data_IF_783259029893
#
_entry.id   IF_783259029893
#
_cell.length_a   1.000
_cell.length_b   1.000
_cell.length_c   1.000
_cell.angle_alpha   90.00
_cell.angle_beta   90.00
_cell.angle_gamma   90.00
#
_symmetry.space_group_name_H-M   'P 1'
#
loop_
_entity.id
_entity.type
_entity.pdbx_description
1 polymer ?
#
# COMPACT_ATOMS: atom_id res chain seq x y z
N UNK A 1 -35.21 -31.03 -24.61
CA UNK A 1 -34.78 -30.16 -24.55
C UNK A 1 -34.42 -28.63 -23.48
N UNK A 2 -34.59 -29.17 -21.88
CA UNK A 2 -33.77 -28.35 -20.83
C UNK A 2 -31.93 -28.41 -20.69
N UNK A 3 -32.20 -29.54 -20.94
CA UNK A 3 -30.25 -29.76 -21.20
C UNK A 3 -29.03 -29.16 -21.77
N UNK A 4 -29.86 -29.07 -23.23
CA UNK A 4 -29.24 -28.02 -24.48
C UNK A 4 -29.46 -26.83 -24.29
N UNK A 5 -30.09 -25.81 -23.42
CA UNK A 5 -30.00 -24.67 -23.08
C UNK A 5 -29.34 -24.23 -21.78
N UNK A 6 -29.26 -25.57 -20.26
CA UNK A 6 -28.50 -25.48 -19.57
C UNK A 6 -26.59 -25.59 -20.19
N UNK A 7 -26.52 -26.21 -20.89
CA UNK A 7 -25.10 -26.30 -21.98
C UNK A 7 -24.75 -25.46 -22.49
N UNK A 8 -25.29 -24.56 -23.18
CA UNK A 8 -24.91 -23.73 -24.02
C UNK A 8 -25.00 -22.18 -22.77
N UNK A 9 -25.79 -22.44 -21.64
CA UNK A 9 -25.62 -21.48 -20.88
C UNK A 9 -24.39 -21.40 -20.22
N UNK A 10 -23.73 -22.92 -19.84
CA UNK A 10 -22.54 -22.89 -19.31
C UNK A 10 -21.27 -22.46 -20.01
N UNK A 11 -21.62 -22.90 -21.59
CA UNK A 11 -20.58 -22.72 -22.23
C UNK A 11 -20.68 -21.11 -22.88
N UNK A 12 -21.25 -20.24 -22.44
CA UNK A 12 -21.27 -18.86 -22.30
C UNK A 12 -20.54 -18.27 -21.25
N UNK A 13 -20.71 -18.99 -19.83
CA UNK A 13 -20.01 -18.42 -18.97
C UNK A 13 -18.81 -18.32 -19.12
N UNK A 14 -18.88 -19.28 -19.90
CA UNK A 14 -16.64 -19.68 -19.56
C UNK A 14 -16.06 -18.97 -20.56
N UNK A 15 -17.03 -18.56 -21.70
CA UNK A 15 -16.36 -17.91 -22.74
C UNK A 15 -16.05 -15.76 -22.05
N UNK A 16 -17.34 -16.17 -21.63
CA UNK A 16 -17.23 -14.37 -20.86
C UNK A 16 -15.72 -14.41 -19.72
N UNK A 17 -15.63 -15.37 -19.21
CA UNK A 17 -14.52 -15.54 -18.09
C UNK A 17 -13.16 -15.48 -18.51
N UNK A 18 -12.95 -15.96 -19.81
CA UNK A 18 -11.79 -15.70 -20.52
C UNK A 18 -11.63 -14.13 -21.26
N UNK A 19 -12.72 -14.08 -21.70
CA UNK A 19 -12.41 -12.60 -22.82
C UNK A 19 -12.82 -11.36 -21.22
N UNK A 20 -12.96 -11.51 -20.68
CA UNK A 20 -13.52 -10.20 -19.39
C UNK A 20 -11.72 -10.41 -18.77
N UNK A 21 -11.35 -11.18 -18.71
CA UNK A 21 -9.97 -11.15 -18.39
C UNK A 21 -8.94 -10.50 -18.94
N UNK A 22 -8.85 -10.78 -20.29
CA UNK A 22 -7.77 -10.00 -21.26
C UNK A 22 -8.29 -8.77 -21.61
N UNK A 23 -9.85 -8.42 -21.43
CA UNK A 23 -10.01 -6.85 -21.43
C UNK A 23 -9.61 -5.94 -20.03
N UNK A 24 -9.69 -6.91 -18.63
CA UNK A 24 -9.11 -5.70 -17.69
C UNK A 24 -7.43 -5.46 -17.34
N UNK A 25 -6.59 -6.59 -18.06
CA UNK A 25 -5.13 -6.34 -18.16
C UNK A 25 -4.86 -5.22 -18.50
N UNK A 26 -5.75 -4.75 -19.61
CA UNK A 26 -5.41 -3.50 -20.55
C UNK A 26 -5.13 -2.16 -19.07
N UNK A 27 -6.03 -2.11 -18.37
CA UNK A 27 -6.25 -0.89 -17.39
C UNK A 27 -4.58 -0.58 -16.98
N UNK A 28 -3.33 -1.44 -16.49
CA UNK A 28 -2.80 -1.22 -15.39
C UNK A 28 -1.39 -0.25 -15.80
N UNK A 29 -1.47 0.26 -17.20
CA UNK A 29 -0.34 0.74 -17.43
C UNK A 29 -0.64 2.53 -17.99
N UNK A 30 -0.49 3.46 -17.27
CA UNK A 30 -0.80 4.75 -17.67
C UNK A 30 -0.24 5.32 -15.97
N UNK A 31 0.87 6.22 -15.87
CA UNK A 31 1.49 7.21 -15.88
C UNK A 31 3.17 6.99 -15.86
N UNK A 32 3.54 8.07 -16.38
CA UNK A 32 5.37 8.58 -15.93
C UNK A 32 5.42 9.37 -16.74
N UNK A 33 5.46 10.85 -16.78
CA UNK A 33 6.34 11.96 -17.33
C UNK A 33 6.75 12.45 -18.70
N UNK A 34 6.13 13.54 -19.19
CA UNK A 34 6.94 14.30 -19.85
C UNK A 34 7.80 13.97 -21.24
N UNK A 35 7.75 13.88 -22.37
CA UNK A 35 8.38 13.66 -23.61
C UNK A 35 8.09 12.53 -24.73
N UNK A 36 6.54 11.90 -24.73
CA UNK A 36 6.40 11.60 -25.94
C UNK A 36 4.95 11.54 -26.34
N UNK A 37 4.44 12.73 -26.51
CA UNK A 37 3.09 13.01 -27.24
C UNK A 37 2.79 12.37 -28.87
N UNK A 38 3.99 11.45 -29.38
CA UNK A 38 3.86 11.25 -30.60
C UNK A 38 3.69 9.73 -30.39
N UNK A 39 4.35 8.62 -29.59
CA UNK A 39 4.16 7.63 -29.16
C UNK A 39 3.25 7.20 -28.20
N UNK A 40 2.31 7.48 -27.17
CA UNK A 40 1.05 7.79 -26.40
C UNK A 40 0.00 7.75 -27.61
N UNK A 41 -0.12 8.23 -29.08
CA UNK A 41 -1.44 8.85 -29.69
C UNK A 41 -1.37 7.36 -30.65
N UNK A 42 0.22 6.88 -30.67
CA UNK A 42 -0.36 5.35 -31.85
C UNK A 42 -0.14 4.04 -31.05
N UNK A 43 0.36 4.37 -29.62
CA UNK A 43 0.18 3.12 -28.49
C UNK A 43 -1.26 3.18 -28.19
N UNK A 44 -2.28 4.14 -28.31
CA UNK A 44 -3.63 4.60 -27.73
C UNK A 44 -4.40 3.78 -29.05
N UNK A 45 -3.95 3.90 -30.37
CA UNK A 45 -4.95 3.60 -31.53
C UNK A 45 -4.58 2.20 -31.66
N UNK A 46 -3.38 1.63 -31.28
CA UNK A 46 -3.06 -0.12 -31.72
C UNK A 46 -4.29 -0.92 -30.66
N UNK A 47 -4.19 -0.03 -29.35
CA UNK A 47 -4.67 -0.81 -28.31
C UNK A 47 -6.13 -0.68 -28.53
N UNK A 48 -6.73 0.36 -29.01
CA UNK A 48 -8.43 0.44 -29.39
C UNK A 48 -8.70 -0.59 -30.08
N UNK A 49 -7.97 -1.02 -31.42
CA UNK A 49 -8.28 -1.65 -32.56
C UNK A 49 -8.10 -3.00 -31.79
N UNK A 50 -7.50 -3.70 -31.63
CA UNK A 50 -7.33 -4.89 -30.29
C UNK A 50 -8.99 -5.11 -29.72
N UNK A 51 -9.09 -4.03 -28.54
CA UNK A 51 -10.35 -4.06 -27.61
C UNK A 51 -11.47 -4.09 -28.99
N UNK A 52 -11.53 -3.56 -29.62
CA UNK A 52 -12.38 -3.76 -30.79
C UNK A 52 -12.89 -4.65 -31.49
N UNK A 53 -11.41 -5.66 -31.98
CA UNK A 53 -11.74 -6.52 -31.97
C UNK A 53 -11.75 -7.74 -31.24
N UNK A 54 -11.28 -7.51 -30.13
CA UNK A 54 -12.13 -8.94 -29.12
C UNK A 54 -13.55 -8.94 -29.08
N UNK A 55 -14.00 -7.32 -29.17
CA UNK A 55 -15.59 -7.19 -29.08
C UNK A 55 -16.11 -8.05 -29.90
N UNK A 56 -15.30 -8.06 -31.29
CA UNK A 56 -15.80 -8.33 -32.62
C UNK A 56 -16.02 -9.83 -32.51
N UNK A 57 -14.84 -10.60 -32.02
CA UNK A 57 -14.63 -12.09 -31.82
C UNK A 57 -15.45 -12.42 -30.96
N UNK A 58 -15.67 -12.39 -30.21
CA UNK A 58 -16.43 -12.61 -28.84
C UNK A 58 -18.48 -12.45 -29.23
N UNK A 59 -18.79 -11.42 -29.63
CA UNK A 59 -19.68 -11.06 -30.15
C UNK A 59 -20.83 -10.58 -29.19
N UNK A 60 -19.79 -9.64 -28.39
CA UNK A 60 -20.19 -8.48 -27.60
C UNK A 60 -20.48 -7.08 -27.67
N UNK A 61 -21.27 -7.15 -28.76
CA UNK A 61 -22.41 -5.93 -29.26
C UNK A 61 -23.41 -5.93 -28.18
N UNK A 62 -24.00 -5.15 -27.68
CA UNK A 62 -24.81 -4.97 -27.10
C UNK A 62 -24.57 -5.34 -25.78
N UNK A 63 -23.43 -5.54 -25.33
CA UNK A 63 -23.14 -6.48 -24.13
C UNK A 63 -21.95 -5.44 -23.47
N UNK A 64 -21.15 -4.94 -24.56
CA UNK A 64 -20.42 -4.00 -23.54
C UNK A 64 -20.56 -2.30 -24.44
N UNK A 65 -20.33 -1.43 -23.28
CA UNK A 65 -20.48 -0.51 -23.30
C UNK A 65 -18.95 0.41 -23.57
N UNK A 66 -18.32 1.22 -24.41
CA UNK A 66 -16.71 1.59 -24.28
C UNK A 66 -16.83 2.99 -24.56
N UNK A 67 -17.34 4.38 -23.85
CA UNK A 67 -17.80 5.68 -24.26
C UNK A 67 -15.93 6.26 -24.66
N UNK A 68 -15.63 6.61 -25.93
CA UNK A 68 -14.48 7.13 -27.01
C UNK A 68 -14.48 8.10 -25.44
N UNK A 69 -14.84 8.69 -25.04
CA UNK A 69 -14.40 10.26 -23.85
C UNK A 69 -15.30 10.20 -23.05
N UNK A 70 -14.98 10.87 -21.92
CA UNK A 70 -15.72 11.03 -20.84
C UNK A 70 -14.47 12.01 -20.45
N UNK A 71 -15.31 12.76 -19.03
CA UNK A 71 -15.15 13.78 -17.97
C UNK A 71 -14.94 13.54 -16.66
N UNK A 72 -14.14 14.12 -16.03
CA UNK A 72 -14.01 13.48 -14.56
C UNK A 72 -15.41 13.68 -14.09
N UNK A 73 -16.00 14.56 -14.21
CA UNK A 73 -17.82 14.64 -13.63
C UNK A 73 -18.26 13.74 -14.17
N UNK A 74 -18.35 13.08 -15.29
CA UNK A 74 -19.07 12.01 -15.69
C UNK A 74 -18.87 10.86 -14.41
N UNK A 75 -17.46 10.35 -14.24
CA UNK A 75 -17.05 9.26 -13.92
C UNK A 75 -18.02 8.94 -12.22
N UNK A 76 -18.53 10.00 -11.27
CA UNK A 76 -19.58 9.82 -10.54
C UNK A 76 -20.43 8.97 -10.74
N UNK A 77 -21.06 9.80 -11.91
CA UNK A 77 -22.28 9.23 -12.67
C UNK A 77 -22.64 7.74 -13.10
N UNK A 78 -21.54 6.97 -13.79
CA UNK A 78 -20.82 6.06 -14.02
C UNK A 78 -20.93 4.80 -12.89
N UNK A 79 -20.25 5.75 -11.63
CA UNK A 79 -20.39 4.08 -10.44
C UNK A 79 -21.51 4.57 -10.29
N UNK A 80 -22.54 5.48 -9.88
CA UNK A 80 -23.88 5.28 -9.96
C UNK A 80 -24.34 4.38 -10.04
N UNK A 81 -24.39 4.77 -11.73
CA UNK A 81 -25.11 3.91 -12.53
C UNK A 81 -24.85 2.39 -12.26
N UNK A 82 -23.64 1.83 -11.97
CA UNK A 82 -23.27 0.79 -12.09
C UNK A 82 -23.48 0.35 -10.72
N UNK A 83 -23.54 0.96 -9.61
CA UNK A 83 -24.13 0.60 -8.06
C UNK A 83 -25.54 0.51 -8.09
N UNK A 84 -26.16 0.90 -8.58
CA UNK A 84 -28.31 0.90 -8.94
C UNK A 84 -28.02 -0.37 -9.84
N UNK A 85 -27.18 -0.91 -10.96
CA UNK A 85 -27.54 -2.56 -10.91
C UNK A 85 -27.17 -3.09 -10.70
N UNK A 86 -26.63 -3.21 -9.56
CA UNK A 86 -25.18 -3.86 -8.97
C UNK A 86 -24.10 -4.64 -9.54
N UNK A 87 -23.77 -3.66 -9.81
CA UNK A 87 -22.27 -3.77 -10.63
C UNK A 87 -21.43 -4.30 -10.09
N UNK A 88 -20.29 -4.35 -10.37
CA UNK A 88 -18.95 -4.17 -9.22
C UNK A 88 -18.22 -3.11 -9.93
N UNK A 89 -16.58 -3.08 -9.12
CA UNK A 89 -15.88 -2.14 -9.70
C UNK A 89 -14.49 -3.70 -10.14
N UNK A 90 -14.15 -3.47 -11.03
CA UNK A 90 -12.45 -4.29 -11.27
C UNK A 90 -11.22 -3.15 -11.85
N UNK A 91 -10.13 -3.92 -11.10
CA UNK A 91 -8.79 -3.11 -11.93
C UNK A 91 -8.29 -4.47 -11.33
N UNK A 92 -7.44 -4.74 -12.75
CA UNK A 92 -6.51 -5.80 -12.67
C UNK A 92 -5.31 -5.33 -13.24
N UNK A 93 -4.99 -4.66 -12.57
CA UNK A 93 -3.56 -3.50 -12.83
C UNK A 93 -2.20 -5.12 -12.50
N UNK A 94 -1.47 -4.27 -13.45
CA UNK A 94 -0.17 -6.37 -13.02
C UNK A 94 0.46 -5.51 -12.00
N UNK A 95 0.27 -4.27 -11.52
CA UNK A 95 1.02 -3.53 -10.27
C UNK A 95 -0.12 -2.32 -9.97
N UNK A 96 -1.01 -2.45 -8.94
CA UNK A 96 -1.11 -0.84 -8.31
C UNK A 96 -0.71 -0.22 -7.44
N UNK A 97 0.15 0.69 -6.95
CA UNK A 97 0.88 0.95 -6.05
C UNK A 97 0.23 1.70 -5.28
N UNK A 98 -1.21 2.11 -5.14
CA UNK A 98 -2.05 2.93 -4.26
C UNK A 98 -3.49 2.59 -4.70
N UNK A 99 -3.94 2.64 -5.36
CA UNK A 99 -6.18 2.34 -6.11
C UNK A 99 -6.63 3.51 -5.88
N UNK A 100 -6.34 5.00 -5.92
CA UNK A 100 -6.99 6.23 -5.72
C UNK A 100 -9.16 5.62 -6.75
N UNK A 101 -8.88 5.02 -7.65
CA UNK A 101 -9.82 4.42 -8.54
C UNK A 101 -10.84 3.34 -7.55
N UNK A 102 -10.17 2.24 -6.91
CA UNK A 102 -10.35 1.44 -5.85
C UNK A 102 -11.23 2.14 -4.78
N UNK A 103 -10.55 3.58 -4.29
CA UNK A 103 -10.89 4.14 -3.37
C UNK A 103 -12.46 5.18 -3.64
N UNK A 104 -12.41 5.69 -4.69
CA UNK A 104 -13.61 6.15 -5.31
C UNK A 104 -14.79 5.24 -5.47
N UNK A 105 -14.13 4.08 -6.22
CA UNK A 105 -15.33 3.16 -6.24
C UNK A 105 -16.26 2.02 -5.16
N UNK A 106 -15.39 1.75 -4.31
CA UNK A 106 -15.59 1.63 -2.88
C UNK A 106 -15.96 2.87 -2.21
N UNK A 107 -15.95 4.39 -2.10
CA UNK A 107 -17.05 5.11 -1.50
C UNK A 107 -18.21 5.51 -1.86
N UNK A 108 -18.25 4.81 -3.47
CA UNK A 108 -19.25 5.35 -4.09
C UNK A 108 -20.17 3.81 -4.09
N UNK A 109 -19.98 3.01 -3.10
CA UNK A 109 -20.50 1.24 -2.22
C UNK A 109 -20.15 0.41 -3.88
N UNK A 110 -19.05 0.34 -4.48
CA UNK A 110 -19.07 -0.59 -5.57
C UNK A 110 -18.57 -1.70 -4.55
N UNK A 111 -18.38 -2.85 -5.21
CA UNK A 111 -17.71 -4.07 -4.38
C UNK A 111 -16.88 -3.88 -5.48
N UNK A 112 -15.28 -4.62 -4.97
CA UNK A 112 -14.22 -4.72 -5.82
C UNK A 112 -14.06 -5.84 -6.03
N UNK A 113 -13.12 -6.05 -7.38
CA UNK A 113 -12.14 -7.13 -7.44
C UNK A 113 -11.00 -6.61 -8.45
N UNK A 114 -9.85 -6.56 -7.20
CA UNK A 114 -8.76 -6.37 -7.52
C UNK A 114 -7.55 -7.02 -7.60
N UNK A 115 -6.19 -6.32 -8.65
CA UNK A 115 -5.03 -6.79 -8.28
C UNK A 115 -4.35 -7.12 -6.44
N UNK A 116 -3.59 -8.42 -6.46
CA UNK A 116 -3.28 -9.09 -5.18
C UNK A 116 -1.59 -8.00 -5.44
N UNK A 117 -1.10 -7.19 -6.07
CA UNK A 117 -0.06 -6.73 -5.71
C UNK A 117 -0.19 -4.97 -5.89
N UNK A 118 0.41 -4.37 -5.14
CA UNK A 118 0.65 -3.00 -4.57
C UNK A 118 -0.63 -2.43 -3.00
N UNK A 119 -1.22 -1.35 -3.28
CA UNK A 119 -2.18 -0.52 -2.87
C UNK A 119 -3.18 -1.55 -1.90
N UNK A 120 -3.93 -2.39 -3.32
CA UNK A 120 -5.25 -3.04 -3.55
C UNK A 120 -5.12 -3.52 -2.11
N UNK A 121 -4.29 -4.50 -1.68
CA UNK A 121 -3.95 -5.36 -0.43
C UNK A 121 -4.44 -4.71 0.77
N UNK A 122 -3.74 -3.33 0.89
CA UNK A 122 -4.06 -2.61 2.13
C UNK A 122 -5.82 -1.78 2.17
N UNK A 123 -6.44 -1.66 0.99
CA UNK A 123 -7.61 -1.38 0.85
C UNK A 123 -8.62 -2.64 1.40
N UNK A 124 -7.98 -3.72 0.50
CA UNK A 124 -9.27 -4.81 1.04
C UNK A 124 -9.32 -5.22 2.56
N UNK A 125 -8.09 -5.43 2.76
CA UNK A 125 -7.53 -5.61 4.31
C UNK A 125 -8.51 -4.85 4.88
N UNK A 126 -8.32 -3.16 4.74
CA UNK A 126 -9.24 -2.64 5.43
C UNK A 126 -10.26 -2.50 5.74
N UNK A 127 -11.04 -2.38 4.33
CA UNK A 127 -12.03 -2.19 4.15
C UNK A 127 -13.60 -3.37 4.01
N UNK A 128 -12.75 -4.58 3.23
CA UNK A 128 -13.32 -5.91 3.54
C UNK A 128 -14.21 -5.80 2.47
N UNK A 129 -14.14 -5.04 1.17
CA UNK A 129 -15.23 -4.93 0.58
C UNK A 129 -14.76 -5.25 -0.94
N UNK A 130 -14.21 -6.25 -1.11
CA UNK A 130 -13.98 -7.26 -2.32
C UNK A 130 -13.09 -8.64 -2.45
N UNK A 131 -12.18 -8.70 -3.76
CA UNK A 131 -11.75 -10.34 -3.66
C UNK A 131 -10.32 -9.63 -4.64
N UNK A 132 -9.00 -9.94 -4.12
CA UNK A 132 -8.07 -9.77 -4.68
C UNK A 132 -7.74 -11.31 -5.63
N UNK A 133 -6.93 -10.66 -7.32
CA UNK A 133 -7.06 -11.57 -7.69
C UNK A 133 -5.62 -11.79 -8.56
N UNK A 134 -5.00 -12.84 -8.71
CA UNK A 134 -3.69 -12.39 -9.91
C UNK A 134 -4.35 -11.70 -10.72
N UNK A 135 -4.03 -10.59 -11.70
CA UNK A 135 -4.43 -10.04 -13.15
C UNK A 135 -3.94 -10.67 -13.92
N UNK A 136 -2.64 -11.82 -13.77
CA UNK A 136 -2.65 -12.44 -15.23
C UNK A 136 -3.40 -14.01 -15.25
N UNK A 137 -4.33 -14.28 -14.45
CA UNK A 137 -5.47 -15.41 -14.55
C UNK A 137 -7.16 -14.65 -15.04
N UNK A 138 -6.94 -14.81 -16.06
CA UNK A 138 -8.30 -14.54 -16.63
C UNK A 138 -9.31 -15.30 -16.05
N UNK A 139 -9.07 -16.38 -15.32
CA UNK A 139 -10.36 -17.38 -15.03
C UNK A 139 -10.48 -16.64 -13.04
N UNK A 140 -9.61 -16.28 -12.84
CA UNK A 140 -9.46 -16.28 -11.20
C UNK A 140 -10.30 -14.81 -11.19
N UNK A 141 -10.14 -14.12 -12.50
CA UNK A 141 -10.91 -12.71 -11.90
C UNK A 141 -12.32 -12.61 -12.52
N UNK A 142 -12.91 -13.46 -13.06
CA UNK A 142 -13.85 -14.17 -14.11
C UNK A 142 -15.27 -14.80 -12.66
N UNK A 143 -14.14 -15.67 -11.95
CA UNK A 143 -14.76 -16.23 -10.84
C UNK A 143 -15.37 -15.48 -9.51
N UNK A 144 -14.28 -14.72 -9.14
CA UNK A 144 -14.51 -13.32 -8.63
C UNK A 144 -15.62 -12.95 -8.38
N UNK A 145 -15.42 -12.27 -10.25
CA UNK A 145 -16.84 -11.21 -10.17
C UNK A 145 -17.68 -11.91 -10.21
N UNK A 146 -17.96 -13.13 -11.04
CA UNK A 146 -19.20 -13.97 -10.66
C UNK A 146 -19.96 -14.38 -9.62
N UNK A 147 -18.62 -14.62 -8.44
CA UNK A 147 -19.28 -14.62 -6.86
C UNK A 147 -20.01 -14.04 -6.73
N UNK A 148 -19.59 -12.13 -6.77
CA UNK A 148 -19.71 -11.36 -6.00
C UNK A 148 -20.80 -10.71 -7.03
N UNK A 149 -21.24 -11.12 -8.17
CA UNK A 149 -22.32 -11.01 -8.65
C UNK A 149 -23.77 -11.70 -8.32
N UNK A 150 -23.56 -12.84 -8.18
CA UNK A 150 -24.40 -14.18 -8.07
C UNK A 150 -24.64 -14.50 -6.31
N UNK A 151 -23.83 -13.64 -5.49
CA UNK A 151 -24.31 -13.55 -3.89
C UNK A 151 -24.61 -12.62 -3.95
N UNK A 152 -26.01 -12.16 -3.40
CA UNK A 152 -26.46 -10.60 -3.03
C UNK A 152 -26.16 -10.41 -2.13
N UNK A 153 -26.32 -11.28 -1.05
CA UNK A 153 -25.55 -11.18 0.40
C UNK A 153 -24.00 -10.62 1.03
N UNK A 154 -23.61 -11.03 -0.50
CA UNK A 154 -22.23 -10.99 -0.08
C UNK A 154 -21.94 -9.28 -1.31
N UNK A 155 -22.58 -9.11 -2.26
CA UNK A 155 -22.58 -7.87 -2.85
C UNK A 155 -23.30 -6.82 -1.69
N UNK A 156 -24.23 -6.73 -1.11
CA UNK A 156 -24.57 -5.87 -0.50
C UNK A 156 -23.32 -5.64 1.02
N UNK A 157 -23.07 -6.83 1.53
CA UNK A 157 -21.98 -6.72 2.56
C UNK A 157 -20.61 -5.88 1.76
N UNK A 158 -20.26 -6.20 1.17
CA UNK A 158 -18.72 -5.43 0.29
C UNK A 158 -19.40 -3.93 -0.31
N UNK A 159 -20.54 -3.70 -0.44
CA UNK A 159 -21.05 -2.44 -0.73
C UNK A 159 -21.06 -1.32 0.17
N UNK A 160 -21.86 -2.00 1.48
CA UNK A 160 -21.72 -1.33 2.39
C UNK A 160 -20.75 -1.10 3.63
N UNK A 161 -19.81 -1.71 2.84
CA UNK A 161 -18.02 -2.03 3.59
C UNK A 161 -17.47 -0.48 2.90
N UNK A 162 -17.47 -0.54 1.92
CA UNK A 162 -17.13 0.48 1.15
C UNK A 162 -16.95 2.17 1.82
N UNK A 163 -18.13 2.39 2.69
CA UNK A 163 -17.42 3.67 3.58
C UNK A 163 -16.28 3.60 4.49
N UNK A 164 -16.33 2.42 4.97
CA UNK A 164 -14.86 2.42 5.13
C UNK A 164 -13.74 3.25 4.58
N UNK A 165 -13.76 2.73 3.19
CA UNK A 165 -12.74 3.19 2.83
C UNK A 165 -12.84 5.25 2.58
N UNK A 166 -13.76 5.26 2.76
CA UNK A 166 -13.90 7.17 2.70
C UNK A 166 -13.38 7.67 4.01
N UNK A 167 -13.68 6.97 4.67
CA UNK A 167 -13.87 7.39 6.52
C UNK A 167 -11.63 7.16 6.76
N UNK A 168 -11.36 6.26 5.93
CA UNK A 168 -10.07 5.72 6.06
C UNK A 168 -8.91 7.18 5.51
N UNK A 169 -9.31 6.98 3.97
CA UNK A 169 -8.74 8.16 3.24
C UNK A 169 -8.72 9.56 3.21
N UNK A 170 -9.13 9.92 4.44
CA UNK A 170 -9.73 11.52 3.85
C UNK A 170 -8.61 12.16 3.95
N UNK A 171 -8.72 12.99 3.08
CA UNK A 171 -7.79 14.50 2.52
C UNK A 171 -7.64 15.78 3.49
N UNK A 172 -8.79 15.91 4.49
CA UNK A 172 -9.16 16.24 5.36
C UNK A 172 -8.18 16.31 6.64
N UNK A 173 -8.28 14.73 7.31
CA UNK A 173 -7.77 13.90 8.55
C UNK A 173 -5.76 13.95 8.52
N UNK A 174 -5.60 13.57 6.65
CA UNK A 174 -4.33 13.77 5.55
C UNK A 174 -3.79 14.90 5.99
N UNK A 175 -4.01 16.53 5.93
CA UNK A 175 -3.94 17.57 5.63
C UNK A 175 -3.58 17.87 7.45
N UNK A 176 -4.44 17.46 7.97
CA UNK A 176 -4.06 18.21 10.06
C UNK A 176 -3.02 17.15 10.16
N UNK A 177 -2.75 16.25 9.83
CA UNK A 177 -1.52 14.99 10.24
C UNK A 177 -0.14 15.71 9.67
N UNK A 178 -0.13 16.23 8.36
CA UNK A 178 0.98 17.17 8.37
C UNK A 178 1.18 18.37 8.80
N UNK A 179 -0.11 19.00 8.81
CA UNK A 179 0.43 20.33 9.13
C UNK A 179 0.54 20.26 10.71
N UNK A 180 0.10 19.04 11.54
CA UNK A 180 0.98 18.75 12.95
C UNK A 180 2.32 18.31 12.75
N UNK A 181 2.81 17.51 12.28
CA UNK A 181 4.04 17.49 11.73
C UNK A 181 5.13 18.81 11.66
N UNK A 182 4.60 19.32 10.67
CA UNK A 182 5.16 20.33 10.49
C UNK A 182 5.06 21.44 11.20
N UNK A 183 4.17 21.58 12.13
CA UNK A 183 4.14 22.50 13.49
C UNK A 183 5.24 21.71 14.38
N UNK A 184 5.49 20.39 14.77
CA UNK A 184 6.34 20.08 15.19
C UNK A 184 7.63 20.36 15.08
N UNK A 185 7.85 20.01 13.73
CA UNK A 185 9.60 20.66 13.11
C UNK A 185 9.78 21.92 13.23
N UNK A 186 8.56 22.81 13.47
CA UNK A 186 9.04 24.50 13.32
C UNK A 186 9.40 24.43 14.59
N UNK A 187 8.85 23.63 15.81
CA UNK A 187 8.76 24.01 17.59
C UNK A 187 10.29 24.28 17.65
N UNK A 188 10.83 25.66 18.13
CA UNK A 188 11.73 25.89 18.32
C UNK A 188 12.72 24.96 19.45
N UNK A 189 13.51 24.30 19.17
CA UNK A 189 14.47 23.72 19.51
C UNK A 189 14.55 24.12 21.70
N UNK A 190 13.67 23.40 22.08
CA UNK A 190 14.63 23.25 23.62
C UNK A 190 16.06 23.04 24.10
N UNK A 191 16.56 23.53 24.75
CA UNK A 191 17.84 23.12 24.53
C UNK A 191 17.04 21.72 25.40
N UNK A 192 18.21 20.43 25.58
CA UNK A 192 17.93 19.11 25.84
C UNK A 192 18.86 18.94 26.97
N UNK A 193 18.67 19.36 28.64
CA UNK A 193 18.84 19.07 29.66
C UNK A 193 20.37 17.82 29.41
N UNK A 194 21.31 18.70 29.96
CA UNK A 194 22.63 17.24 29.48
C UNK A 194 21.88 15.95 30.77
N UNK A 195 21.94 14.85 30.13
CA UNK A 195 21.92 13.98 30.92
C UNK A 195 22.78 13.40 31.79
N UNK A 196 22.21 13.30 32.81
CA UNK A 196 23.31 12.82 34.30
C UNK A 196 23.59 11.16 34.12
N UNK A 197 22.12 10.69 33.90
CA UNK A 197 22.24 9.19 33.35
C UNK A 197 21.79 8.95 32.25
N UNK A 198 22.02 7.58 31.67
CA UNK A 198 21.64 6.97 30.01
C UNK A 198 21.28 5.40 31.02
N UNK A 199 20.03 5.25 30.20
CA UNK A 199 18.84 4.06 29.96
C UNK A 199 18.94 3.16 28.71
N UNK A 200 19.76 2.47 28.62
CA UNK A 200 19.82 1.57 27.21
C UNK A 200 18.86 0.17 26.76
N UNK A 201 17.91 0.28 26.24
CA UNK A 201 17.20 -1.14 26.06
C UNK A 201 17.45 -1.92 24.37
N UNK A 202 17.31 -2.74 24.61
CA UNK A 202 16.88 -3.30 23.26
C UNK A 202 15.73 -3.03 22.99
N UNK A 203 14.83 -3.69 21.77
CA UNK A 203 13.46 -3.55 21.08
C UNK A 203 12.92 -4.62 21.28
N UNK A 204 13.62 -5.96 21.04
CA UNK A 204 13.09 -7.43 21.29
C UNK A 204 13.45 -7.79 22.13
N UNK A 205 12.06 -8.47 22.80
CA UNK A 205 11.69 -9.46 23.67
C UNK A 205 12.73 -7.91 24.95
N UNK A 206 12.39 -7.06 25.00
CA UNK A 206 12.65 -6.28 25.97
C UNK A 206 12.15 -5.15 26.48
N UNK A 207 12.15 -4.09 25.19
CA UNK A 207 11.42 -2.89 25.36
C UNK A 207 9.78 -3.41 25.07
N UNK A 208 9.80 -3.99 24.09
CA UNK A 208 8.39 -4.18 23.19
C UNK A 208 8.02 -5.49 23.35
N UNK A 209 6.80 -5.87 23.55
CA UNK A 209 5.57 -6.65 23.69
C UNK A 209 4.40 -6.53 24.37
N UNK A 210 4.31 -5.27 25.13
CA UNK A 210 2.81 -5.27 25.61
C UNK A 210 2.84 -4.01 25.93
N UNK A 211 1.41 -3.18 25.52
CA UNK A 211 1.28 -1.83 25.09
C UNK A 211 1.36 -1.17 26.82
N UNK A 212 0.13 -1.87 27.36
CA UNK A 212 0.09 -1.42 28.65
C UNK A 212 1.62 -0.90 29.00
N UNK A 213 2.76 -1.83 29.50
CA UNK A 213 4.06 -1.75 29.94
C UNK A 213 4.56 -0.10 29.00
N UNK A 214 4.31 -0.29 28.05
CA UNK A 214 5.37 0.88 27.13
C UNK A 214 5.07 1.93 27.83
N UNK A 215 3.61 2.43 27.86
CA UNK A 215 2.97 3.34 28.40
C UNK A 215 3.36 3.83 29.63
N UNK A 216 3.23 2.61 30.69
CA UNK A 216 3.61 2.66 32.14
C UNK A 216 5.23 2.93 32.05
N UNK A 217 5.94 2.72 31.23
CA UNK A 217 7.21 3.08 31.10
C UNK A 217 7.95 4.50 30.60
N UNK A 218 7.00 4.79 29.62
CA UNK A 218 6.59 6.28 29.19
C UNK A 218 6.36 7.40 29.92
N UNK A 219 5.59 7.06 31.29
CA UNK A 219 4.92 7.83 32.18
C UNK A 219 6.13 7.77 33.06
N UNK A 220 6.83 6.66 33.53
CA UNK A 220 8.02 6.60 34.49
C UNK A 220 9.07 7.31 33.98
N UNK A 221 9.49 7.35 32.72
CA UNK A 221 10.65 8.42 32.24
C UNK A 221 10.13 9.47 32.02
N UNK A 222 8.73 10.37 31.94
CA UNK A 222 9.17 11.34 32.34
C UNK A 222 9.27 12.26 33.52
N UNK A 223 8.98 11.13 34.39
CA UNK A 223 9.53 11.93 35.85
C UNK A 223 11.07 11.80 36.46
N UNK A 224 11.79 10.89 35.54
CA UNK A 224 13.24 11.16 35.91
C UNK A 224 13.55 12.28 35.24
N UNK A 225 14.23 12.98 36.02
CA UNK A 225 15.23 14.26 35.78
C UNK A 225 16.49 13.49 35.29
N UNK A 226 16.79 14.43 34.36
CA UNK A 226 18.01 13.64 33.67
C UNK A 226 18.35 12.28 33.31
N UNK A 227 17.80 11.83 33.22
CA UNK A 227 17.65 10.55 32.47
C UNK A 227 17.51 10.79 31.00
N UNK A 228 18.47 10.35 30.38
CA UNK A 228 18.40 9.89 28.80
C UNK A 228 17.83 8.62 28.78
N UNK A 229 16.98 8.19 27.71
CA UNK A 229 16.50 7.10 27.29
C UNK A 229 17.67 6.67 25.66
N UNK A 230 18.11 5.63 25.48
CA UNK A 230 18.62 5.22 24.27
C UNK A 230 17.96 3.90 23.79
N UNK A 231 18.37 3.54 22.89
CA UNK A 231 17.38 2.23 22.20
C UNK A 231 19.10 1.25 21.44
N UNK A 232 19.41 0.04 21.63
CA UNK A 232 20.77 -0.61 20.69
C UNK A 232 20.50 -1.61 20.64
N UNK A 233 20.10 -1.59 19.01
CA UNK A 233 19.33 -3.02 18.77
C UNK A 233 20.33 -3.60 17.28
N UNK A 234 19.82 -5.26 16.90
CA UNK A 234 20.28 -5.35 15.91
C UNK A 234 19.62 -5.28 14.58
N UNK A 235 18.41 -4.27 14.54
CA UNK A 235 17.80 -3.46 13.33
C UNK A 235 18.28 -2.28 12.64
N UNK A 236 18.06 -2.37 11.91
CA UNK A 236 18.24 -0.65 10.84
C UNK A 236 17.53 0.02 11.62
N UNK A 237 18.04 1.29 11.19
CA UNK A 237 17.45 2.23 11.94
C UNK A 237 15.97 2.80 11.78
N UNK A 238 15.54 2.68 10.11
CA UNK A 238 14.35 2.53 9.67
C UNK A 238 13.57 1.93 10.20
N UNK A 239 13.82 0.20 10.34
CA UNK A 239 12.88 -0.86 11.07
C UNK A 239 12.60 -0.40 12.25
N UNK A 240 13.64 -0.11 13.22
CA UNK A 240 13.73 -0.04 14.69
C UNK A 240 13.07 1.24 14.96
N UNK A 241 13.11 2.34 14.63
CA UNK A 241 12.01 3.29 13.80
C UNK A 241 10.43 2.72 13.91
N UNK A 242 10.21 2.22 12.70
CA UNK A 242 8.66 1.66 12.17
C UNK A 242 8.04 1.26 13.52
N UNK A 243 8.85 0.43 14.19
CA UNK A 243 8.50 -0.40 15.42
C UNK A 243 7.87 0.14 16.79
N UNK A 244 8.91 1.34 17.10
CA UNK A 244 8.37 2.35 18.02
C UNK A 244 7.53 2.95 17.93
N UNK A 245 7.38 3.76 16.48
CA UNK A 245 6.31 4.34 15.95
C UNK A 245 4.70 3.44 16.45
N UNK A 246 4.73 2.18 15.74
CA UNK A 246 3.20 1.71 15.92
C UNK A 246 3.40 0.95 17.07
N UNK A 247 4.31 1.12 18.19
CA UNK A 247 3.80 0.81 19.45
C UNK A 247 3.57 1.91 20.41
N UNK A 248 3.88 2.69 19.83
CA UNK A 248 3.78 4.21 20.53
C UNK A 248 4.92 4.84 21.48
N UNK A 249 6.00 4.03 21.37
CA UNK A 249 7.34 3.90 22.50
C UNK A 249 7.62 5.10 22.79
N UNK A 250 8.49 5.64 23.72
CA UNK A 250 8.99 6.86 23.83
C UNK A 250 9.91 6.96 22.78
N UNK A 251 10.40 8.40 22.21
CA UNK A 251 11.17 8.38 21.26
C UNK A 251 12.74 8.67 22.10
N UNK A 252 13.47 7.39 21.45
CA UNK A 252 14.91 7.64 21.95
C UNK A 252 16.20 8.98 21.72
N UNK A 253 16.86 9.24 23.03
CA UNK A 253 17.61 10.40 22.32
C UNK A 253 18.74 10.13 21.72
N UNK A 254 19.21 8.48 21.88
CA UNK A 254 20.37 8.11 20.82
C UNK A 254 19.82 6.84 20.61
N UNK A 255 20.04 6.01 19.57
CA UNK A 255 19.69 5.24 18.82
C UNK A 255 20.99 4.04 18.24
N UNK A 256 21.51 3.31 18.94
CA UNK A 256 22.42 2.24 18.26
C UNK A 256 21.97 1.40 17.65
N UNK A 257 22.40 0.91 16.19
CA UNK A 257 21.41 0.52 15.12
C UNK A 257 22.33 0.06 14.42
N UNK A 258 22.00 -1.38 13.32
CA UNK A 258 22.47 -1.90 12.43
C UNK A 258 23.66 -2.74 13.35
N UNK A 259 23.29 -3.56 14.68
CA UNK A 259 24.37 -4.39 15.23
C UNK A 259 25.11 -3.30 15.82
N UNK A 260 25.49 -2.08 16.23
CA UNK A 260 26.30 -1.09 16.45
C UNK A 260 26.86 -0.45 15.49
N UNK A 261 26.95 -0.69 13.62
CA UNK A 261 27.75 0.14 13.13
C UNK A 261 27.18 1.57 12.55
N UNK A 262 26.01 1.67 13.17
CA UNK A 262 25.68 3.15 12.59
C UNK A 262 24.68 3.56 14.30
N UNK A 263 25.25 4.98 14.22
CA UNK A 263 24.65 5.86 15.83
C UNK A 263 23.71 6.89 15.47
N UNK A 264 22.86 6.93 15.77
CA UNK A 264 21.38 8.61 15.48
C UNK A 264 21.44 9.21 16.64
N UNK A 265 21.14 10.64 16.63
CA UNK A 265 20.79 11.32 18.15
C UNK A 265 19.83 11.75 17.41
N UNK A 266 18.61 12.00 18.50
CA UNK A 266 17.56 12.68 18.35
C UNK A 266 18.20 13.74 18.31
N UNK A 267 17.71 14.91 16.96
CA UNK A 267 17.70 16.23 17.06
C UNK A 267 16.89 17.04 18.07
N UNK A 268 17.44 18.38 17.80
CA UNK A 268 16.91 19.29 19.32
C UNK A 268 15.67 19.59 18.92
N UNK A 269 15.30 19.35 17.76
CA UNK A 269 13.66 19.77 17.01
C UNK A 269 12.60 18.23 17.91
N UNK A 270 13.24 17.77 18.34
CA UNK A 270 12.08 16.75 19.15
C UNK A 270 12.27 15.52 18.57
N UNK A 271 11.84 15.82 16.75
CA UNK A 271 11.76 14.78 15.51
C UNK A 271 12.08 14.23 14.95
N UNK A 272 13.29 14.88 14.42
CA UNK A 272 14.17 14.17 13.50
C UNK A 272 15.83 13.50 14.15
N UNK A 273 16.63 12.56 13.38
CA UNK A 273 17.40 12.33 13.80
C UNK A 273 18.62 12.34 12.83
N UNK A 274 20.01 12.72 13.41
CA UNK A 274 21.33 13.02 12.78
C UNK A 274 22.16 11.46 12.66
N UNK A 275 22.77 11.22 12.18
CA UNK A 275 23.21 9.37 12.12
C UNK A 275 25.06 10.51 12.65
N UNK A 276 25.43 10.02 13.58
CA UNK A 276 27.25 10.32 13.81
C UNK A 276 27.79 10.15 13.14
N UNK A 277 28.18 10.98 12.31
CA UNK A 277 29.64 10.73 11.31
C UNK A 277 30.63 10.60 12.08
N UNK A 278 31.26 10.94 13.23
CA UNK A 278 32.32 10.49 14.14
C UNK A 278 32.80 9.05 13.92
N UNK A 279 31.31 8.40 14.76
CA UNK A 279 31.13 7.11 14.77
C UNK A 279 31.57 6.27 13.73
N UNK A 280 30.42 6.73 12.49
CA UNK A 280 30.90 5.99 11.27
C UNK A 280 32.39 5.90 10.61
N UNK A 281 32.93 7.32 10.82
CA UNK A 281 34.09 7.39 10.53
C UNK A 281 35.09 6.27 11.44
N UNK A 282 35.28 6.18 12.84
CA UNK A 282 35.84 5.17 13.34
C UNK A 282 35.46 4.16 12.76
N UNK A 283 34.35 3.47 12.71
CA UNK A 283 33.82 1.76 12.50
C UNK A 283 34.45 1.83 11.03
N UNK A 284 34.63 2.69 9.88
CA UNK A 284 35.08 2.38 8.39
C UNK A 284 36.40 2.67 8.51
N UNK A 285 37.21 2.99 9.22
CA UNK A 285 38.50 3.40 9.54
C UNK A 285 39.10 2.17 8.87
N UNK A 286 38.89 0.80 9.14
CA UNK A 286 40.13 -0.24 7.97
C UNK A 286 38.60 -1.28 7.79
N UNK A 287 37.94 -0.58 7.44
CA UNK A 287 36.90 -1.96 6.62
C UNK A 287 37.18 -1.96 5.31
N UNK A 288 37.28 -3.25 4.73
CA UNK A 288 37.89 -3.37 3.47
C UNK A 288 36.70 -4.30 2.76
N UNK A 289 35.47 -3.93 2.37
CA UNK A 289 34.53 -4.81 1.74
C UNK A 289 35.33 -6.13 0.69
N UNK A 290 36.09 -5.33 -0.14
CA UNK A 290 36.76 -5.97 -1.45
C UNK A 290 37.69 -7.54 -0.26
N UNK A 291 38.67 -6.85 0.25
CA UNK A 291 39.12 -7.90 0.50
C UNK A 291 38.19 -9.24 1.65
N UNK A 292 36.80 -8.30 2.58
CA UNK A 292 36.28 -9.27 3.08
C UNK A 292 35.38 -10.25 1.88
N UNK A 293 35.21 -9.57 0.09
CA UNK A 293 34.31 -10.09 -0.32
C UNK A 293 35.65 -11.62 -0.83
N UNK A 294 36.64 -11.18 -0.95
CA UNK A 294 37.78 -11.98 -1.86
C UNK A 294 38.05 -13.31 -0.80
N UNK A 295 38.05 -13.01 0.27
CA UNK A 295 38.63 -13.96 1.52
C UNK A 295 36.98 -14.87 2.02
N UNK A 296 35.84 -14.58 1.41
CA UNK A 296 34.62 -15.31 1.32
C UNK A 296 34.28 -15.84 0.60
N UNK A 297 35.34 -15.56 -1.12
CA UNK A 297 34.71 -16.14 -2.36
C UNK A 297 34.71 -17.68 -2.60
N UNK A 298 35.26 -18.27 -1.42
CA UNK A 298 35.21 -19.81 -1.15
C UNK A 298 34.18 -20.51 -0.91
N UNK A 299 33.49 -19.59 0.13
CA UNK A 299 31.85 -20.13 1.04
C UNK A 299 31.12 -20.06 0.35
N UNK A 300 30.62 -21.74 0.11
CA UNK A 300 29.18 -21.70 -0.41
C UNK A 300 28.42 -20.97 0.39
N UNK A 301 27.62 -20.37 -0.03
CA UNK A 301 26.26 -19.78 0.75
C UNK A 301 26.59 -18.29 1.02
N UNK A 302 27.32 -17.90 1.22
CA UNK A 302 27.50 -16.29 1.81
C UNK A 302 27.58 -15.51 0.49
#
# INVERSE_FOLDING_TARGET
MRERRLASRKQRTFRLGETYGRLLDFGSKSVSSIGRQVATARLRSKRSAELLHLIDRHDLYGSVAYPKTHRPEDVPAIYAYARARRGIFVNTALNEPFGLTLLEAAAAGLPLVATDSGGPNDIIELCENGILVDPRSPGAIAQAALRILGDGALWERYAKAGSKAAEAYDWTRHARRYHDLLGQLLRPVQPVAEPRQLLISDIDNTLIGCVDSIRTFGEWRHEQEGLAFGVATGRSFHSAMAILEQQNAPRPQVMITSVGSEIYHLDANGTTYSQDREWRGIVSRDWNRDAARAALSNVTGI
#
